data_IF_532099234357
#
_entry.id   IF_532099234357
#
_cell.length_a   1.000
_cell.length_b   1.000
_cell.length_c   1.000
_cell.angle_alpha   90.00
_cell.angle_beta   90.00
_cell.angle_gamma   90.00
#
_symmetry.space_group_name_H-M   'P 1'
#
loop_
_entity.id
_entity.type
_entity.pdbx_description
1 polymer ?
#
# COMPACT_ATOMS: atom_id res chain seq x y z
N UNK A 1 -38.25 38.78 -2.89
CA UNK A 1 -37.11 38.59 -3.82
C UNK A 1 -36.65 38.09 -4.29
N UNK A 2 -36.65 37.18 -5.27
CA UNK A 2 -35.63 36.61 -6.25
C UNK A 2 -34.10 37.07 -6.28
N UNK A 3 -33.28 36.11 -6.11
CA UNK A 3 -31.86 36.95 -6.26
C UNK A 3 -31.35 36.98 -7.80
N UNK A 4 -30.40 37.87 -7.97
CA UNK A 4 -29.56 38.36 -9.29
C UNK A 4 -29.10 37.27 -10.01
N UNK A 5 -28.59 36.47 -11.04
CA UNK A 5 -28.19 35.61 -11.21
C UNK A 5 -26.73 36.91 -12.13
N UNK A 6 -25.84 36.38 -11.93
CA UNK A 6 -24.59 36.98 -12.62
C UNK A 6 -24.22 36.54 -13.81
N UNK A 7 -23.97 37.08 -15.39
CA UNK A 7 -23.78 36.55 -16.20
C UNK A 7 -22.23 36.50 -16.56
N UNK A 8 -21.41 35.69 -16.76
CA UNK A 8 -20.32 35.12 -17.18
C UNK A 8 -19.99 35.74 -18.59
N UNK A 9 -18.71 36.61 -18.30
CA UNK A 9 -17.90 37.33 -19.52
C UNK A 9 -18.45 38.42 -19.88
N UNK A 10 -17.66 40.02 -20.03
CA UNK A 10 -18.11 40.40 -20.54
C UNK A 10 -17.19 40.70 -21.66
N UNK A 11 -18.19 41.39 -22.94
CA UNK A 11 -17.34 41.37 -24.56
C UNK A 11 -15.65 42.07 -23.91
N UNK A 12 -14.18 41.70 -24.46
CA UNK A 12 -13.12 42.72 -24.86
C UNK A 12 -13.51 43.81 -25.60
N UNK A 13 -13.66 44.77 -25.26
CA UNK A 13 -13.77 45.81 -25.94
C UNK A 13 -12.71 46.25 -26.75
N UNK A 14 -12.50 46.73 -28.02
CA UNK A 14 -11.98 47.27 -29.27
C UNK A 14 -10.77 47.87 -28.47
N UNK A 15 -10.97 49.11 -27.46
CA UNK A 15 -10.03 49.87 -26.52
C UNK A 15 -9.11 49.09 -25.39
N UNK A 16 -9.51 47.76 -25.43
CA UNK A 16 -8.80 47.01 -24.63
C UNK A 16 -7.68 46.29 -25.68
N UNK A 17 -7.97 45.67 -26.93
CA UNK A 17 -7.04 45.49 -27.74
C UNK A 17 -5.42 46.60 -28.30
N UNK A 18 -6.27 47.80 -28.27
CA UNK A 18 -5.27 48.95 -28.81
C UNK A 18 -4.61 49.63 -27.19
N UNK A 19 -5.05 49.22 -26.19
CA UNK A 19 -3.79 49.20 -24.62
C UNK A 19 -3.13 47.82 -25.25
N UNK A 20 -3.18 46.76 -25.22
CA UNK A 20 -2.38 45.92 -25.32
C UNK A 20 -1.45 46.17 -26.02
N UNK A 21 -1.63 46.17 -27.32
CA UNK A 21 -1.05 46.56 -28.47
C UNK A 21 0.59 47.14 -28.31
N UNK A 22 -0.21 48.48 -27.25
CA UNK A 22 1.04 49.50 -27.27
C UNK A 22 1.47 49.34 -25.89
N UNK A 23 1.12 48.36 -24.88
CA UNK A 23 1.97 47.91 -24.15
C UNK A 23 3.41 46.91 -24.32
N UNK A 24 2.79 46.08 -25.61
CA UNK A 24 3.39 44.87 -26.28
C UNK A 24 4.68 45.84 -27.02
N UNK A 25 4.55 47.20 -28.05
CA UNK A 25 5.49 47.56 -28.84
C UNK A 25 6.15 48.12 -27.90
N UNK A 26 5.61 49.22 -26.01
CA UNK A 26 6.98 49.38 -25.43
C UNK A 26 7.72 47.82 -24.96
N UNK A 27 7.56 46.82 -24.99
CA UNK A 27 8.30 46.08 -23.90
C UNK A 27 9.15 45.93 -25.53
N UNK A 28 8.52 45.66 -26.53
CA UNK A 28 9.17 44.88 -27.94
C UNK A 28 10.89 46.20 -27.99
N UNK A 29 10.29 47.71 -27.77
CA UNK A 29 11.38 48.53 -27.49
C UNK A 29 12.30 48.48 -26.26
N UNK A 30 11.77 48.22 -25.54
CA UNK A 30 12.61 48.18 -23.99
C UNK A 30 13.43 46.57 -24.65
N UNK A 31 12.82 45.55 -24.93
CA UNK A 31 13.77 44.66 -25.48
C UNK A 31 15.10 44.89 -26.37
N UNK A 32 14.55 45.16 -26.95
CA UNK A 32 15.71 45.52 -28.86
C UNK A 32 16.54 46.61 -28.04
N UNK A 33 16.65 47.50 -27.29
CA UNK A 33 17.51 48.69 -26.86
C UNK A 33 17.73 47.72 -25.80
N UNK A 34 18.00 47.07 -24.90
CA UNK A 34 18.68 46.20 -23.97
C UNK A 34 19.48 44.84 -24.38
N UNK A 35 18.70 44.48 -25.48
CA UNK A 35 19.77 43.70 -26.54
C UNK A 35 20.92 44.22 -27.27
N UNK A 36 20.65 45.65 -28.00
CA UNK A 36 21.71 46.30 -28.25
C UNK A 36 23.02 46.35 -27.39
N UNK A 37 22.76 46.81 -26.46
CA UNK A 37 23.57 46.76 -25.16
C UNK A 37 24.13 46.17 -24.34
N UNK A 38 24.34 44.44 -25.21
CA UNK A 38 24.73 43.07 -24.90
C UNK A 38 24.31 43.11 -23.58
N UNK A 39 23.49 43.02 -22.76
CA UNK A 39 22.93 42.37 -21.34
C UNK A 39 22.17 41.64 -21.72
N UNK A 40 23.12 40.16 -21.01
CA UNK A 40 22.05 39.41 -21.10
C UNK A 40 20.76 39.07 -19.61
N UNK A 41 19.60 38.86 -19.95
CA UNK A 41 18.46 39.06 -19.42
C UNK A 41 18.73 38.13 -18.40
N UNK A 42 19.24 38.29 -17.01
CA UNK A 42 19.16 37.90 -15.96
C UNK A 42 18.18 38.94 -15.45
N UNK A 43 16.65 39.06 -14.93
CA UNK A 43 16.52 39.61 -14.17
C UNK A 43 16.97 39.97 -12.52
N UNK A 44 18.51 39.93 -12.23
CA UNK A 44 18.93 39.78 -10.77
C UNK A 44 18.94 41.74 -11.20
N UNK A 45 18.39 42.46 -9.62
CA UNK A 45 18.02 43.75 -9.90
C UNK A 45 19.41 44.45 -9.86
N UNK A 46 19.20 45.46 -11.47
CA UNK A 46 20.80 46.02 -11.33
C UNK A 46 20.97 47.02 -10.54
N UNK A 47 21.84 46.78 -9.97
CA UNK A 47 22.58 47.63 -8.93
C UNK A 47 22.92 48.86 -9.85
N UNK A 48 21.93 50.09 -9.16
CA UNK A 48 21.67 51.08 -9.96
C UNK A 48 22.27 52.32 -8.70
N UNK A 49 23.45 52.42 -8.44
CA UNK A 49 24.57 53.54 -7.61
C UNK A 49 23.84 54.32 -6.25
N UNK A 50 24.49 54.09 -5.30
CA UNK A 50 24.66 55.06 -4.16
C UNK A 50 23.53 56.21 -4.13
N UNK A 51 22.16 56.26 -3.97
CA UNK A 51 22.37 57.74 -3.06
C UNK A 51 21.50 57.13 -2.01
N UNK A 52 21.11 57.63 -0.96
CA UNK A 52 20.48 57.65 0.09
C UNK A 52 18.79 57.05 -0.18
N UNK A 53 18.55 55.67 0.51
CA UNK A 53 17.32 54.95 1.27
C UNK A 53 16.29 55.30 -0.28
N UNK A 54 16.50 54.43 -0.89
CA UNK A 54 15.29 54.10 -1.75
C UNK A 54 14.76 52.67 -1.65
N UNK A 55 13.84 52.87 -1.36
CA UNK A 55 12.85 51.52 -1.04
C UNK A 55 12.59 50.61 -2.20
N UNK A 56 12.78 49.05 -1.66
CA UNK A 56 12.77 48.22 -3.28
C UNK A 56 11.50 48.56 -3.75
N UNK A 57 11.53 47.98 -4.84
CA UNK A 57 10.25 47.90 -5.39
C UNK A 57 9.08 47.30 -4.76
N UNK A 58 7.47 47.58 -5.19
CA UNK A 58 6.78 46.43 -4.36
C UNK A 58 6.58 45.39 -4.78
N UNK A 59 6.96 44.80 -5.62
CA UNK A 59 7.20 43.36 -6.11
C UNK A 59 8.61 42.68 -5.54
N UNK A 60 9.40 43.59 -5.47
CA UNK A 60 10.93 42.85 -4.96
C UNK A 60 10.91 42.99 -3.49
N UNK A 61 9.81 43.74 -2.81
CA UNK A 61 9.96 43.59 -1.66
C UNK A 61 9.20 41.97 -0.90
N UNK A 62 10.02 41.30 -0.15
CA UNK A 62 9.82 40.14 0.31
C UNK A 62 8.54 40.41 1.71
N UNK A 63 7.38 39.37 1.43
CA UNK A 63 6.49 39.67 3.07
C UNK A 63 6.83 39.93 4.18
N UNK A 64 6.57 40.41 5.40
CA UNK A 64 7.12 40.47 6.51
C UNK A 64 6.51 39.28 7.68
N UNK A 65 7.64 38.59 7.65
CA UNK A 65 7.34 37.34 8.39
C UNK A 65 7.50 35.75 7.42
N UNK A 66 8.09 35.79 5.84
CA UNK A 66 8.34 34.90 4.96
C UNK A 66 9.45 34.20 5.68
N UNK A 67 10.60 35.51 5.59
CA UNK A 67 11.94 35.05 5.90
C UNK A 67 11.82 34.44 7.27
N UNK A 68 11.22 34.39 8.21
CA UNK A 68 10.72 34.09 9.77
C UNK A 68 10.53 32.43 9.13
N UNK A 69 9.18 32.40 8.66
CA UNK A 69 8.17 30.93 8.32
C UNK A 69 9.57 30.12 7.34
N UNK A 70 10.49 30.42 6.40
CA UNK A 70 10.88 29.77 5.87
C UNK A 70 12.28 29.33 6.50
N UNK A 71 12.89 30.29 7.64
CA UNK A 71 13.84 30.22 8.62
C UNK A 71 13.18 28.74 9.77
N UNK A 72 11.85 28.92 9.61
CA UNK A 72 11.20 27.61 10.96
C UNK A 72 10.69 26.71 9.82
N UNK A 73 10.49 26.28 8.73
CA UNK A 73 10.41 25.59 7.69
C UNK A 73 11.85 24.99 7.21
N UNK A 74 13.26 25.70 6.83
CA UNK A 74 13.79 25.31 6.95
C UNK A 74 14.56 24.01 7.83
N UNK A 75 14.21 22.58 7.32
CA UNK A 75 14.37 21.63 8.19
C UNK A 75 15.72 21.83 8.45
N UNK A 76 16.30 21.51 9.66
CA UNK A 76 17.87 21.01 10.58
C UNK A 76 18.25 20.70 9.92
N UNK A 77 18.52 19.95 8.99
CA UNK A 77 19.24 18.55 8.42
C UNK A 77 20.87 18.73 9.32
N UNK A 78 21.16 19.48 10.42
CA UNK A 78 22.15 20.12 10.97
C UNK A 78 22.24 19.75 11.97
N UNK A 79 22.82 18.29 12.94
CA UNK A 79 23.35 18.51 14.56
C UNK A 79 22.87 18.90 15.19
N UNK A 80 21.83 18.01 15.88
CA UNK A 80 21.77 18.03 17.39
C UNK A 80 21.28 16.52 18.07
N UNK A 81 22.52 15.96 17.79
CA UNK A 81 21.97 14.03 18.68
C UNK A 81 21.57 14.56 19.95
N UNK A 82 21.26 15.62 20.27
CA UNK A 82 21.13 15.66 22.17
C UNK A 82 19.88 15.25 22.94
N UNK A 83 18.60 14.72 21.98
CA UNK A 83 18.05 13.98 22.35
C UNK A 83 18.15 12.33 21.72
N UNK A 84 18.87 11.35 22.05
CA UNK A 84 19.09 9.94 21.30
C UNK A 84 17.74 9.14 20.92
N UNK A 85 17.01 9.92 21.08
CA UNK A 85 15.48 9.90 20.10
C UNK A 85 15.82 9.74 18.42
N UNK A 86 16.84 10.71 18.36
CA UNK A 86 17.21 10.43 16.77
C UNK A 86 18.60 10.49 15.89
N UNK A 87 18.94 9.33 16.70
CA UNK A 87 20.22 9.07 16.36
C UNK A 87 20.08 8.29 14.71
N UNK A 88 20.74 8.37 13.70
CA UNK A 88 20.18 7.54 12.44
C UNK A 88 20.59 6.54 12.71
N UNK A 89 21.77 5.73 13.45
CA UNK A 89 21.89 4.60 13.16
C UNK A 89 20.69 3.76 14.21
N UNK A 90 20.32 4.49 15.18
CA UNK A 90 19.16 3.48 15.72
C UNK A 90 17.64 3.45 15.15
N UNK A 91 17.48 4.96 14.42
CA UNK A 91 16.28 4.13 12.93
C UNK A 91 16.54 3.80 12.22
N UNK A 92 17.90 3.34 11.87
CA UNK A 92 17.98 2.45 10.70
C UNK A 92 18.21 0.80 11.42
N UNK A 93 18.37 1.38 12.48
CA UNK A 93 18.30 -0.29 13.01
C UNK A 93 16.97 -1.01 13.17
N UNK A 94 16.09 0.23 13.79
CA UNK A 94 14.52 0.13 13.73
C UNK A 94 13.87 -0.33 12.63
N UNK A 95 14.28 0.71 11.73
CA UNK A 95 14.01 0.50 10.25
C UNK A 95 14.55 -1.09 9.88
N UNK A 96 15.69 -1.48 10.08
CA UNK A 96 15.88 -3.03 9.28
C UNK A 96 14.70 -4.23 10.44
N UNK A 97 14.88 -3.48 11.66
CA UNK A 97 14.03 -4.88 12.44
C UNK A 97 12.28 -4.81 11.72
N UNK A 98 12.29 -3.72 11.46
CA UNK A 98 10.52 -3.68 11.01
C UNK A 98 10.69 -4.48 9.57
N UNK A 99 11.35 -3.76 8.83
CA UNK A 99 11.64 -4.70 7.32
C UNK A 99 11.99 -6.03 7.50
N UNK A 100 12.21 -6.53 8.40
CA UNK A 100 12.86 -7.98 8.67
C UNK A 100 11.13 -8.81 9.27
N UNK A 101 10.12 -8.02 10.19
CA UNK A 101 9.13 -8.43 10.37
C UNK A 101 8.30 -8.20 8.61
N UNK A 102 8.12 -7.10 8.28
CA UNK A 102 7.02 -6.89 7.02
C UNK A 102 7.79 -8.12 6.02
N UNK A 103 9.11 -8.71 6.09
CA UNK A 103 9.45 -10.29 5.09
C UNK A 103 9.04 -11.19 5.32
N UNK A 104 9.00 -11.32 6.78
CA UNK A 104 8.44 -12.51 7.14
C UNK A 104 6.74 -12.76 7.54
N UNK A 105 6.21 -11.55 7.38
CA UNK A 105 4.69 -11.47 7.00
C UNK A 105 4.34 -11.63 5.32
N UNK A 106 5.21 -11.11 4.87
CA UNK A 106 5.17 -11.23 3.56
C UNK A 106 5.22 -12.83 3.14
N UNK A 107 6.13 -13.48 3.52
CA UNK A 107 6.66 -14.96 3.22
C UNK A 107 5.36 -15.58 3.87
N UNK A 108 4.96 -15.32 5.30
CA UNK A 108 3.92 -16.57 5.38
C UNK A 108 2.44 -16.33 4.34
N UNK A 109 2.17 -14.80 3.67
CA UNK A 109 1.67 -14.89 2.45
C UNK A 109 2.04 -15.51 1.56
N UNK A 110 3.08 -16.06 1.50
CA UNK A 110 3.50 -16.93 -0.02
C UNK A 110 3.45 -18.64 0.71
N UNK A 111 2.68 -18.74 1.70
CA UNK A 111 3.05 -20.41 2.47
C UNK A 111 3.66 -20.85 2.66
N UNK A 112 4.84 -20.30 3.18
CA UNK A 112 6.24 -20.85 3.93
C UNK A 112 5.83 -20.02 4.93
N UNK A 113 5.50 -20.90 6.57
CA UNK A 113 5.26 -20.38 7.73
C UNK A 113 6.86 -19.65 8.09
N UNK A 114 7.20 -18.06 8.14
CA UNK A 114 7.64 -17.36 7.80
C UNK A 114 8.89 -17.48 9.28
N UNK A 115 8.54 -18.16 10.54
CA UNK A 115 8.85 -18.27 11.28
C UNK A 115 7.91 -17.75 12.69
N UNK A 116 7.11 -17.33 12.47
CA UNK A 116 5.93 -17.02 13.24
C UNK A 116 5.01 -18.02 13.40
N UNK A 117 4.66 -18.52 14.51
CA UNK A 117 3.17 -19.46 14.52
C UNK A 117 2.24 -18.62 14.51
N UNK A 118 1.29 -19.38 13.81
CA UNK A 118 -0.42 -19.53 13.43
C UNK A 118 -0.92 -18.22 14.25
N UNK A 119 -0.78 -18.16 15.80
CA UNK A 119 -1.35 -17.76 16.78
C UNK A 119 -0.53 -16.19 16.91
N UNK A 120 0.54 -16.25 16.30
CA UNK A 120 1.16 -14.47 16.03
C UNK A 120 0.49 -14.15 14.73
N UNK A 121 0.53 -14.78 13.49
CA UNK A 121 -0.34 -14.47 12.64
C UNK A 121 -1.92 -14.19 12.76
N UNK A 122 -2.51 -14.94 13.50
CA UNK A 122 -3.68 -14.52 13.74
C UNK A 122 -3.60 -13.13 14.54
N UNK A 123 -2.92 -12.69 15.53
CA UNK A 123 -2.80 -11.48 16.52
C UNK A 123 -2.89 -10.46 15.25
N UNK A 124 -2.06 -10.40 14.16
CA UNK A 124 -2.21 -9.36 13.64
C UNK A 124 -3.42 -8.76 12.45
N UNK A 125 -3.29 -7.43 13.03
CA UNK A 125 -4.89 -6.73 12.06
C UNK A 125 -5.33 -7.04 10.88
N UNK A 126 -3.97 -7.35 10.01
CA UNK A 126 -4.37 -7.87 8.55
C UNK A 126 -4.62 -8.92 8.37
N UNK A 127 -5.90 -9.49 7.89
CA UNK A 127 -5.60 -11.06 6.97
C UNK A 127 -5.05 -10.87 5.87
N UNK A 128 -4.05 -11.63 5.84
CA UNK A 128 -3.34 -11.85 4.46
C UNK A 128 -3.57 -12.98 3.64
N UNK A 129 -4.55 -14.06 4.21
CA UNK A 129 -4.82 -14.87 3.49
C UNK A 129 -6.42 -13.99 2.24
N UNK A 130 -7.17 -13.40 3.14
CA UNK A 130 -7.99 -12.64 2.51
C UNK A 130 -7.52 -11.49 1.51
N UNK A 131 -6.23 -10.99 1.76
CA UNK A 131 -5.47 -10.04 1.04
C UNK A 131 -4.39 -10.47 -0.51
N UNK A 132 -4.70 -12.09 -0.08
CA UNK A 132 -3.86 -12.45 -0.92
C UNK A 132 -5.56 -12.63 -2.22
N UNK A 133 -6.45 -13.18 -1.24
CA UNK A 133 -7.86 -13.47 -2.38
C UNK A 133 -8.12 -12.32 -3.10
N UNK A 134 -8.27 -11.19 -2.81
CA UNK A 134 -8.44 -10.15 -3.20
C UNK A 134 -7.57 -9.25 -4.08
N UNK A 135 -6.54 -9.64 -4.25
CA UNK A 135 -5.45 -9.35 -4.85
C UNK A 135 -4.40 -10.54 -5.48
N UNK A 136 -4.85 -11.36 -6.64
CA UNK A 136 -3.51 -12.39 -6.59
C UNK A 136 -2.96 -11.74 -7.77
N UNK A 137 -2.63 -10.67 -8.25
CA UNK A 137 -2.30 -10.07 -9.17
C UNK A 137 -0.63 -8.92 -8.72
N UNK A 138 -1.03 -8.70 -7.48
CA UNK A 138 0.21 -8.11 -6.41
C UNK A 138 1.20 -9.55 -6.14
N UNK A 139 0.92 -10.50 -5.78
CA UNK A 139 1.60 -12.05 -5.60
C UNK A 139 1.95 -12.43 -6.06
N UNK A 140 2.33 -12.02 -7.83
CA UNK A 140 2.99 -12.87 -8.33
C UNK A 140 3.59 -12.33 -9.63
N UNK A 141 5.29 -12.46 -9.15
CA UNK A 141 5.90 -12.10 -9.88
C UNK A 141 6.91 -10.98 -10.84
N UNK A 142 6.10 -10.13 -10.32
CA UNK A 142 7.08 -9.14 -11.37
C UNK A 142 7.50 -7.67 -10.38
N UNK A 143 8.40 -7.31 -10.15
CA UNK A 143 9.31 -6.54 -9.62
C UNK A 143 9.22 -5.12 -10.01
N UNK A 144 7.92 -4.96 -8.82
CA UNK A 144 7.48 -3.50 -8.89
C UNK A 144 8.44 -2.45 -8.20
N UNK A 145 8.99 -2.01 -8.26
CA UNK A 145 9.76 -0.71 -7.32
C UNK A 145 8.73 0.43 -6.92
N UNK A 146 9.01 1.05 -6.01
CA UNK A 146 8.51 2.13 -5.36
C UNK A 146 6.72 2.02 -5.27
N UNK A 147 6.38 1.81 -3.90
CA UNK A 147 4.73 2.47 -4.03
C UNK A 147 4.75 4.13 -3.50
N UNK A 148 5.28 5.11 -4.52
CA UNK A 148 5.55 6.34 -4.60
C UNK A 148 4.02 6.67 -4.85
N UNK A 149 2.89 7.04 -4.50
CA UNK A 149 1.66 7.78 -5.03
C UNK A 149 2.27 8.66 -6.33
N UNK A 150 1.89 7.96 -7.21
CA UNK A 150 1.72 8.58 -8.68
C UNK A 150 0.19 8.27 -9.24
N UNK A 151 -0.36 9.86 -9.40
CA UNK A 151 -1.28 10.02 -10.03
C UNK A 151 -1.68 8.94 -11.63
N UNK A 152 -2.49 8.60 -11.49
CA UNK A 152 -3.11 7.17 -12.86
C UNK A 152 -3.61 7.75 -13.91
N UNK A 153 -3.42 9.13 -14.29
CA UNK A 153 -4.22 9.87 -15.81
C UNK A 153 -2.90 9.92 -16.46
N UNK A 154 -1.81 9.23 -16.65
CA UNK A 154 -0.83 9.61 -17.75
C UNK A 154 -0.41 8.05 -18.36
N UNK A 155 -0.54 6.91 -18.28
CA UNK A 155 0.12 5.36 -18.30
C UNK A 155 -0.70 4.83 -19.55
N UNK A 156 -1.38 5.49 -20.35
CA UNK A 156 -1.90 5.42 -21.58
C UNK A 156 -1.14 5.60 -22.43
N UNK A 157 0.00 4.38 -23.12
CA UNK A 157 0.91 4.43 -24.33
C UNK A 157 2.55 4.55 -23.89
N UNK A 158 3.08 3.47 -23.52
CA UNK A 158 4.60 2.68 -24.01
C UNK A 158 4.25 1.11 -24.13
N UNK A 159 3.22 0.17 -24.65
CA UNK A 159 3.49 -0.91 -24.79
C UNK A 159 4.67 -1.61 -26.38
N UNK A 160 5.79 -1.15 -26.31
CA UNK A 160 6.61 -1.86 -26.85
C UNK A 160 7.61 -2.86 -26.33
N UNK A 161 7.23 -3.87 -26.56
CA UNK A 161 8.53 -5.10 -26.31
C UNK A 161 9.99 -4.58 -25.83
N UNK A 162 10.23 -4.86 -24.30
CA UNK A 162 11.43 -4.35 -23.99
C UNK A 162 11.90 -5.62 -23.93
N UNK A 163 12.68 -5.99 -25.29
CA UNK A 163 14.00 -7.46 -25.00
C UNK A 163 14.96 -6.98 -24.19
N UNK A 164 14.95 -8.59 -23.24
CA UNK A 164 15.59 -8.72 -22.13
C UNK A 164 17.16 -8.36 -22.50
N UNK A 165 17.19 -7.72 -21.57
CA UNK A 165 18.80 -7.11 -21.51
C UNK A 165 19.16 -8.09 -20.85
N UNK A 166 20.79 -8.42 -21.16
CA UNK A 166 21.65 -9.44 -20.26
C UNK A 166 21.69 -9.11 -18.82
N UNK A 167 21.84 -9.64 -18.06
CA UNK A 167 22.37 -9.73 -16.85
C UNK A 167 23.62 -9.13 -16.43
N UNK A 168 23.96 -8.28 -14.89
CA UNK A 168 25.38 -7.81 -14.81
C UNK A 168 26.40 -9.57 -14.78
N UNK A 169 27.03 -9.36 -15.94
CA UNK A 169 28.40 -10.32 -16.69
C UNK A 169 28.92 -10.59 -15.04
N UNK A 170 28.70 -11.52 -14.42
CA UNK A 170 29.66 -12.06 -13.30
C UNK A 170 31.26 -11.92 -14.45
N UNK A 171 32.38 -11.63 -13.53
CA UNK A 171 33.59 -11.13 -14.33
C UNK A 171 34.47 -12.14 -14.95
N UNK A 172 33.99 -13.47 -14.48
CA UNK A 172 34.11 -14.54 -15.29
C UNK A 172 33.75 -15.93 -15.24
N UNK A 173 32.48 -15.47 -16.17
CA UNK A 173 31.73 -16.69 -16.64
C UNK A 173 32.30 -17.52 -18.05
N UNK A 174 32.97 -18.29 -18.60
CA UNK A 174 33.55 -18.63 -20.09
C UNK A 174 32.31 -19.43 -20.39
N UNK A 175 32.07 -18.91 -21.92
CA UNK A 175 31.26 -19.34 -22.64
C UNK A 175 31.68 -20.91 -22.87
N UNK A 176 30.42 -21.66 -23.05
CA UNK A 176 30.33 -23.13 -23.05
C UNK A 176 29.38 -23.73 -24.36
N UNK A 177 30.18 -24.92 -24.87
CA UNK A 177 28.89 -25.67 -25.76
C UNK A 177 28.43 -26.98 -24.93
N UNK A 178 27.31 -26.38 -24.70
CA UNK A 178 25.84 -27.23 -24.13
C UNK A 178 25.36 -27.79 -25.12
N UNK A 179 25.00 -29.12 -25.09
CA UNK A 179 23.81 -30.12 -25.56
C UNK A 179 22.16 -29.45 -24.91
N UNK A 180 21.69 -29.20 -25.66
CA UNK A 180 20.07 -28.87 -24.98
C UNK A 180 19.19 -29.87 -25.20
N UNK A 181 18.30 -30.47 -24.55
CA UNK A 181 16.93 -31.39 -24.44
C UNK A 181 17.00 -31.84 -25.80
N UNK A 182 16.65 -31.02 -27.19
CA UNK A 182 16.59 -31.46 -28.62
C UNK A 182 17.29 -31.82 -29.24
N UNK A 183 18.80 -32.01 -28.49
CA UNK A 183 20.34 -32.24 -29.11
C UNK A 183 21.38 -31.63 -30.12
N UNK A 184 20.71 -30.78 -29.80
CA UNK A 184 21.01 -28.85 -30.74
C UNK A 184 22.40 -28.75 -29.45
N UNK A 185 23.53 -28.40 -30.32
CA UNK A 185 24.71 -27.65 -29.30
C UNK A 185 24.46 -26.60 -29.31
N UNK A 186 24.87 -25.69 -28.42
CA UNK A 186 24.78 -23.98 -28.27
C UNK A 186 25.97 -23.55 -27.37
N UNK A 187 26.34 -22.49 -27.80
CA UNK A 187 27.24 -21.87 -26.56
C UNK A 187 26.47 -20.80 -25.48
N UNK A 188 26.74 -21.41 -24.64
CA UNK A 188 25.83 -21.21 -23.31
C UNK A 188 26.66 -20.60 -22.13
N UNK A 189 26.45 -19.43 -21.38
CA UNK A 189 27.26 -19.35 -20.14
C UNK A 189 27.57 -20.46 -18.88
N UNK A 190 28.69 -20.84 -18.61
CA UNK A 190 28.63 -21.84 -17.89
C UNK A 190 27.48 -21.93 -16.54
N UNK A 191 27.18 -20.74 -16.06
CA UNK A 191 26.17 -20.55 -14.80
C UNK A 191 24.93 -21.05 -15.34
N UNK A 192 24.62 -20.94 -16.63
CA UNK A 192 23.51 -21.04 -17.17
C UNK A 192 23.18 -22.52 -17.68
N UNK A 193 23.92 -23.64 -17.73
CA UNK A 193 23.86 -24.61 -18.09
C UNK A 193 23.35 -25.56 -16.85
N UNK A 194 22.36 -26.30 -16.76
CA UNK A 194 21.80 -27.39 -15.95
C UNK A 194 22.75 -28.27 -15.28
N UNK A 195 23.06 -28.18 -13.85
CA UNK A 195 23.82 -28.70 -12.99
C UNK A 195 23.42 -30.64 -13.39
N UNK A 196 24.61 -30.72 -14.21
CA UNK A 196 24.76 -32.07 -14.39
C UNK A 196 25.21 -32.93 -15.96
N UNK A 197 24.40 -31.34 -16.68
CA UNK A 197 24.30 -31.53 -18.05
C UNK A 197 25.54 -31.72 -18.76
N UNK A 198 26.18 -32.70 -19.79
CA UNK A 198 27.39 -32.62 -20.40
C UNK A 198 27.66 -31.27 -21.03
N UNK A 199 29.03 -31.04 -21.25
CA UNK A 199 29.20 -29.42 -21.25
C UNK A 199 30.51 -29.26 -22.12
N UNK A 200 31.37 -28.83 -23.20
CA UNK A 200 32.49 -28.67 -23.78
C UNK A 200 33.16 -27.41 -23.25
N UNK A 201 34.10 -27.14 -23.24
CA UNK A 201 34.84 -25.77 -22.79
C UNK A 201 36.18 -25.48 -24.20
N UNK A 202 35.39 -24.99 -25.38
CA UNK A 202 36.00 -24.88 -26.38
C UNK A 202 37.38 -24.00 -26.25
N UNK A 203 37.82 -22.98 -25.08
CA UNK A 203 38.72 -22.38 -24.48
C UNK A 203 39.86 -23.21 -23.97
N UNK A 204 39.48 -24.51 -23.53
CA UNK A 204 40.64 -25.50 -22.61
C UNK A 204 41.49 -26.32 -23.98
N UNK A 205 41.98 -24.94 -24.22
CA UNK A 205 43.13 -25.64 -25.40
C UNK A 205 44.37 -25.81 -24.42
N UNK A 206 44.52 -26.76 -23.41
CA UNK A 206 45.71 -26.81 -23.08
C UNK A 206 46.36 -28.37 -23.06
N UNK A 207 47.93 -28.64 -23.97
CA UNK A 207 48.39 -29.69 -24.55
C UNK A 207 48.83 -30.66 -23.70
N UNK A 208 47.94 -31.66 -23.64
CA UNK A 208 47.72 -32.89 -23.07
C UNK A 208 48.88 -33.48 -22.87
N UNK A 209 49.63 -32.72 -21.46
CA UNK A 209 50.99 -33.31 -20.68
C UNK A 209 50.31 -35.03 -20.63
N UNK A 210 51.74 -35.88 -21.27
CA UNK A 210 51.34 -37.07 -20.99
C UNK A 210 51.81 -37.55 -19.67
N UNK A 211 52.13 -36.57 -18.77
CA UNK A 211 52.38 -36.92 -17.44
C UNK A 211 51.36 -37.39 -16.17
N UNK A 212 50.17 -36.74 -16.63
CA UNK A 212 49.07 -36.91 -16.39
C UNK A 212 47.99 -37.81 -16.62
N UNK A 213 47.59 -38.79 -15.55
CA UNK A 213 46.77 -40.05 -16.53
C UNK A 213 45.39 -39.51 -16.23
N UNK A 214 44.94 -39.64 -17.47
CA UNK A 214 43.82 -39.75 -18.10
C UNK A 214 42.96 -40.57 -17.65
N UNK A 215 42.27 -39.69 -17.42
CA UNK A 215 40.82 -39.59 -16.20
C UNK A 215 39.41 -39.04 -17.17
N UNK A 216 39.23 -39.62 -18.10
CA UNK A 216 38.18 -40.08 -18.68
C UNK A 216 37.91 -41.29 -19.91
N UNK A 217 37.76 -42.24 -19.15
CA UNK A 217 37.16 -43.60 -20.09
C UNK A 217 36.11 -44.08 -18.31
N UNK A 218 35.28 -44.12 -18.99
CA UNK A 218 34.15 -44.98 -17.85
C UNK A 218 34.50 -46.10 -17.41
N UNK A 219 34.51 -45.83 -15.99
CA UNK A 219 33.91 -47.85 -15.59
C UNK A 219 32.82 -47.76 -14.37
N UNK A 220 31.69 -48.22 -13.80
CA UNK A 220 31.56 -47.51 -12.75
C UNK A 220 31.39 -49.04 -11.70
N UNK A 221 32.35 -48.39 -10.84
CA UNK A 221 32.73 -49.18 -9.61
C UNK A 221 32.02 -49.41 -8.29
N UNK A 222 31.74 -49.19 -7.62
CA UNK A 222 30.78 -49.14 -6.08
C UNK A 222 32.31 -48.52 -5.19
N UNK A 223 31.82 -47.23 -4.95
CA UNK A 223 32.81 -47.22 -3.94
C UNK A 223 32.83 -45.79 -3.39
N UNK A 224 32.19 -45.61 -2.04
CA UNK A 224 31.59 -43.92 -1.47
C UNK A 224 33.16 -42.94 -1.75
N UNK A 225 32.36 -41.53 -2.23
CA UNK A 225 33.28 -40.52 -2.78
C UNK A 225 34.75 -40.47 -1.75
N UNK A 226 35.65 -39.84 -2.34
CA UNK A 226 36.86 -39.40 -1.80
C UNK A 226 36.44 -38.02 -1.46
N UNK A 227 36.20 -38.04 0.16
CA UNK A 227 36.20 -36.31 0.40
C UNK A 227 37.96 -36.17 0.46
N UNK A 228 37.57 -34.88 -0.51
CA UNK A 228 38.85 -34.12 -0.58
C UNK A 228 39.32 -33.45 0.93
N UNK A 229 39.02 -33.89 1.35
CA UNK A 229 39.20 -33.11 2.74
C UNK A 229 40.45 -33.46 3.68
N UNK A 230 42.15 -33.01 3.26
CA UNK A 230 43.02 -33.75 4.31
C UNK A 230 42.55 -33.18 5.57
N UNK A 231 41.84 -33.76 6.53
CA UNK A 231 41.36 -33.37 7.79
C UNK A 231 43.23 -34.38 8.49
N UNK A 232 44.68 -33.39 8.98
CA UNK A 232 45.39 -33.42 8.86
C UNK A 232 45.19 -34.89 10.49
N UNK A 233 46.25 -35.42 11.25
CA UNK A 233 46.81 -36.36 12.06
C UNK A 233 45.69 -35.84 13.66
N UNK A 234 44.50 -34.96 13.51
CA UNK A 234 43.56 -34.77 14.02
C UNK A 234 42.27 -35.00 14.38
N UNK A 235 42.11 -36.14 15.09
CA UNK A 235 41.50 -37.74 15.46
C UNK A 235 40.17 -36.62 16.38
N UNK A 236 40.08 -35.58 17.26
CA UNK A 236 39.59 -35.26 17.34
C UNK A 236 39.13 -34.01 17.35
N UNK A 237 37.71 -33.26 16.87
CA UNK A 237 37.35 -32.38 16.27
C UNK A 237 36.57 -31.72 17.97
N UNK A 238 36.88 -30.89 18.50
CA UNK A 238 35.73 -30.76 19.55
C UNK A 238 34.25 -30.37 18.68
N UNK A 239 33.15 -31.05 18.95
CA UNK A 239 31.73 -30.66 18.23
C UNK A 239 31.46 -30.00 19.54
N UNK A 240 30.89 -28.93 19.38
CA UNK A 240 30.13 -28.34 20.24
C UNK A 240 28.49 -28.78 21.03
N UNK A 241 28.71 -29.24 21.93
CA UNK A 241 27.25 -30.13 22.95
C UNK A 241 27.11 -29.48 23.64
N UNK A 242 26.09 -27.88 23.11
CA UNK A 242 25.52 -27.28 24.07
C UNK A 242 25.06 -28.34 25.46
N UNK A 243 24.43 -27.76 26.64
CA UNK A 243 24.03 -28.73 27.37
C UNK A 243 22.93 -29.10 27.16
N UNK A 244 22.13 -30.01 26.94
CA UNK A 244 20.78 -29.99 26.80
C UNK A 244 19.97 -29.45 28.04
N UNK A 245 20.28 -29.11 28.99
CA UNK A 245 19.37 -28.22 30.07
C UNK A 245 19.32 -26.63 29.41
N UNK A 246 20.35 -26.01 28.85
CA UNK A 246 20.58 -25.04 28.25
C UNK A 246 19.51 -24.34 26.93
N UNK A 247 19.39 -25.78 26.43
CA UNK A 247 18.98 -25.92 24.77
C UNK A 247 17.34 -25.70 25.34
N UNK A 248 17.09 -26.79 26.43
CA UNK A 248 15.77 -26.65 26.65
C UNK A 248 15.26 -25.21 27.46
N UNK A 249 15.95 -24.59 27.85
CA UNK A 249 15.50 -23.79 28.43
C UNK A 249 15.16 -22.81 27.28
N UNK A 250 16.36 -22.81 26.38
CA UNK A 250 16.22 -22.07 25.61
C UNK A 250 14.88 -22.11 24.32
N UNK A 251 14.40 -23.16 23.87
CA UNK A 251 13.41 -23.74 23.29
C UNK A 251 12.33 -23.50 24.08
N UNK A 252 12.13 -23.67 25.17
CA UNK A 252 11.22 -22.77 26.33
C UNK A 252 11.07 -21.09 26.25
N UNK A 253 12.27 -20.52 26.28
CA UNK A 253 12.16 -19.10 25.89
C UNK A 253 11.53 -19.19 24.84
N UNK A 254 11.70 -19.28 23.64
CA UNK A 254 11.03 -19.31 21.99
C UNK A 254 9.90 -19.92 22.09
N UNK A 255 9.37 -20.84 22.51
CA UNK A 255 8.12 -21.32 22.87
C UNK A 255 7.28 -20.09 23.47
N UNK A 256 7.72 -19.54 24.59
CA UNK A 256 6.48 -18.65 25.57
C UNK A 256 6.89 -17.14 24.70
N UNK A 257 7.76 -16.99 23.46
CA UNK A 257 8.14 -15.53 22.91
C UNK A 257 6.70 -15.97 21.88
N UNK A 258 6.91 -17.57 21.25
CA UNK A 258 5.76 -17.75 19.96
C UNK A 258 4.54 -17.91 20.33
N UNK A 259 4.29 -18.07 21.61
CA UNK A 259 2.90 -17.73 22.22
C UNK A 259 2.52 -16.53 23.06
N UNK A 260 3.28 -15.67 23.20
CA UNK A 260 3.05 -14.25 23.33
C UNK A 260 2.56 -13.52 21.97
N UNK A 261 1.07 -12.64 22.16
CA UNK A 261 0.53 -12.80 21.10
C UNK A 261 1.73 -11.23 20.69
N UNK A 262 1.74 -10.41 19.50
CA UNK A 262 2.39 -9.64 18.79
C UNK A 262 2.05 -8.53 18.74
N UNK A 263 1.56 -8.75 19.19
CA UNK A 263 0.33 -7.25 19.33
C UNK A 263 -0.43 -7.06 20.76
N UNK A 264 -0.20 -6.20 21.38
CA UNK A 264 -0.89 -5.70 22.88
C UNK A 264 -2.08 -4.71 22.34
N UNK A 265 -2.84 -5.48 21.93
CA UNK A 265 -4.06 -4.72 21.72
C UNK A 265 -3.75 -3.35 20.87
N UNK A 266 -4.83 -2.66 20.45
CA UNK A 266 -4.97 -1.49 19.37
C UNK A 266 -5.33 -0.27 20.34
N UNK A 267 -3.64 0.31 19.78
CA UNK A 267 -3.95 1.72 21.18
C UNK A 267 -4.35 2.98 20.02
N UNK A 268 -6.01 3.19 20.49
CA UNK A 268 -5.66 4.79 19.93
C UNK A 268 -5.17 5.80 20.03
N UNK A 269 -4.59 5.68 20.48
CA UNK A 269 -4.13 7.18 20.91
C UNK A 269 -3.28 7.61 19.57
N UNK A 270 -2.42 6.86 19.06
CA UNK A 270 -1.54 6.95 18.22
C UNK A 270 -1.91 7.87 16.96
N UNK A 271 -3.09 6.85 16.42
CA UNK A 271 -3.68 7.53 15.20
C UNK A 271 -4.59 9.18 15.16
N UNK A 272 -4.77 9.69 13.96
CA UNK A 272 -4.87 10.77 14.42
C UNK A 272 -6.26 10.57 14.28
N UNK A 273 -7.26 11.64 15.70
CA UNK A 273 -8.52 11.91 16.13
C UNK A 273 -10.06 11.92 14.57
N UNK A 274 -9.31 12.35 13.67
CA UNK A 274 -10.28 12.57 12.61
C UNK A 274 -10.77 11.80 11.82
N UNK A 275 -10.00 10.16 11.76
CA UNK A 275 -10.36 8.90 11.07
C UNK A 275 -11.45 8.38 11.44
N UNK A 276 -11.88 8.84 13.19
CA UNK A 276 -12.85 8.30 13.84
C UNK A 276 -14.33 8.84 13.64
N UNK A 277 -15.07 7.40 13.52
CA UNK A 277 -16.48 8.52 13.64
C UNK A 277 -17.44 8.43 14.85
N UNK A 278 -18.35 8.64 14.53
CA UNK A 278 -19.53 8.92 15.81
C UNK A 278 -20.03 7.80 16.31
N UNK A 279 -19.36 7.81 17.51
CA UNK A 279 -19.81 6.32 18.16
C UNK A 279 -18.38 5.41 18.59
N UNK A 280 -16.98 6.07 18.21
CA UNK A 280 -15.83 5.08 18.65
C UNK A 280 -15.25 5.40 20.36
N UNK A 281 -15.36 4.43 20.97
CA UNK A 281 -15.01 3.74 22.44
C UNK A 281 -13.61 3.25 22.33
N UNK A 282 -12.82 3.85 23.13
CA UNK A 282 -11.48 3.71 23.51
C UNK A 282 -11.55 2.47 24.69
N UNK A 283 -11.40 1.30 24.41
CA UNK A 283 -11.09 0.28 25.28
C UNK A 283 -9.37 0.71 26.31
N UNK A 284 -9.43 0.40 27.71
CA UNK A 284 -8.14 0.45 28.73
C UNK A 284 -7.62 -0.96 27.98
N UNK A 285 -6.17 -0.87 27.99
CA UNK A 285 -5.16 -1.59 27.96
C UNK A 285 -4.81 -2.78 28.86
N UNK A 286 -5.27 -2.37 30.13
CA UNK A 286 -5.69 -3.50 31.56
C UNK A 286 -7.16 -4.50 30.73
N UNK A 287 -6.36 -6.17 30.60
CA UNK A 287 -7.02 -6.73 29.95
C UNK A 287 -8.41 -6.95 30.89
N UNK A 288 -8.69 -6.66 32.28
CA UNK A 288 -9.32 -6.78 33.23
C UNK A 288 -10.37 -5.76 32.94
N UNK A 289 -10.20 -4.62 33.03
CA UNK A 289 -10.87 -3.47 32.69
C UNK A 289 -11.64 -3.40 31.57
N UNK A 290 -10.57 -4.03 30.16
CA UNK A 290 -11.02 -3.97 29.01
C UNK A 290 -11.92 -4.95 28.87
N UNK A 291 -12.16 -6.14 29.39
CA UNK A 291 -13.14 -7.53 29.45
C UNK A 291 -14.27 -7.09 30.24
N UNK A 292 -14.43 -6.13 31.10
CA UNK A 292 -15.51 -5.36 32.06
C UNK A 292 -16.50 -4.35 30.80
N UNK A 293 -15.51 -3.68 30.55
CA UNK A 293 -15.92 -2.30 29.55
C UNK A 293 -16.85 -2.98 28.26
N UNK A 294 -16.11 -4.09 28.07
CA UNK A 294 -17.15 -5.11 26.68
C UNK A 294 -18.60 -5.64 27.19
N UNK A 295 -18.21 -6.32 28.60
CA UNK A 295 -19.23 -7.17 28.85
C UNK A 295 -20.54 -5.52 29.15
N UNK A 296 -20.01 -4.58 29.42
CA UNK A 296 -20.86 -3.66 29.52
C UNK A 296 -21.63 -3.53 28.67
N UNK A 297 -20.80 -3.42 27.54
CA UNK A 297 -21.03 -2.66 25.93
C UNK A 297 -22.42 -3.51 25.90
N UNK A 298 -21.79 -4.56 25.66
CA UNK A 298 -22.66 -5.78 25.25
C UNK A 298 -24.28 -6.37 25.90
N UNK A 299 -24.00 -5.74 27.55
CA UNK A 299 -25.48 -5.72 27.79
C UNK A 299 -26.55 -4.63 27.36
N UNK A 300 -25.46 -3.37 27.28
CA UNK A 300 -26.28 -2.05 26.89
C UNK A 300 -26.83 -2.36 25.45
N UNK A 301 -26.17 -3.10 24.69
CA UNK A 301 -26.44 -3.74 22.97
C UNK A 301 -27.53 -4.04 23.16
N UNK A 302 -27.59 -5.40 24.37
CA UNK A 302 -28.78 -6.30 24.29
C UNK A 302 -29.85 -5.84 24.76
N UNK A 303 -29.97 -4.93 26.01
CA UNK A 303 -31.24 -3.55 25.91
C UNK A 303 -31.93 -2.94 25.07
N UNK A 304 -30.79 -2.23 24.16
CA UNK A 304 -31.09 -1.80 23.15
C UNK A 304 -31.55 -2.62 21.76
N UNK A 305 -31.15 -3.69 21.54
CA UNK A 305 -31.67 -4.82 20.70
C UNK A 305 -32.96 -4.85 21.07
N UNK A 306 -33.44 -5.09 22.41
CA UNK A 306 -34.33 -5.92 23.07
C UNK A 306 -35.69 -4.62 23.28
N UNK A 307 -35.26 -3.41 23.40
CA UNK A 307 -36.43 -2.60 23.23
C UNK A 307 -36.47 -1.58 21.61
N UNK A 308 -35.84 -2.43 20.64
CA UNK A 308 -35.88 -2.35 19.51
C UNK A 308 -36.91 -3.33 19.08
N UNK A 309 -36.82 -4.53 19.29
CA UNK A 309 -37.95 -5.83 19.17
C UNK A 309 -39.59 -5.70 19.85
N UNK A 310 -39.11 -4.69 21.29
CA UNK A 310 -40.41 -4.68 22.25
C UNK A 310 -41.37 -3.47 20.99
N UNK A 311 -40.52 -2.39 20.69
CA UNK A 311 -41.09 -1.23 19.55
C UNK A 311 -41.75 -1.98 18.58
N UNK A 312 -40.67 -2.70 17.64
CA UNK A 312 -41.21 -3.37 16.54
C UNK A 312 -42.60 -4.29 16.45
N UNK A 313 -42.64 -5.09 17.50
CA UNK A 313 -43.60 -5.69 18.05
C UNK A 313 -45.05 -5.28 18.28
N UNK A 314 -44.63 -4.08 18.96
CA UNK A 314 -45.80 -3.02 19.39
C UNK A 314 -46.30 -2.28 18.05
N UNK A 315 -45.36 -1.72 17.13
CA UNK A 315 -45.72 -1.12 15.63
C UNK A 315 -46.52 -2.27 14.81
N UNK A 316 -45.62 -3.46 14.72
CA UNK A 316 -46.86 -4.23 14.33
C UNK A 316 -48.09 -4.76 14.54
N UNK A 317 -48.20 -4.49 16.06
CA UNK A 317 -49.56 -4.74 16.72
C UNK A 317 -50.14 -3.95 16.55
N UNK A 318 -49.99 -3.03 16.43
CA UNK A 318 -51.36 -1.38 15.92
C UNK A 318 -50.98 -1.26 14.49
N UNK A 319 -50.08 -1.90 13.75
CA UNK A 319 -50.32 -2.16 12.23
C UNK A 319 -51.75 -3.15 12.18
N UNK A 320 -51.52 -4.44 12.41
CA UNK A 320 -52.31 -5.10 12.82
C UNK A 320 -54.04 -5.15 12.84
N UNK A 321 -54.16 -3.65 13.89
CA UNK A 321 -55.20 -3.89 14.34
C UNK A 321 -56.16 -2.86 13.43
N UNK A 322 -55.01 -1.99 12.83
CA UNK A 322 -55.53 -0.77 12.07
C UNK A 322 -55.80 -1.80 10.37
N UNK A 323 -55.21 -2.83 10.65
CA UNK A 323 -55.74 -3.53 9.51
C UNK A 323 -56.85 -4.34 9.35
N UNK A 324 -57.38 -4.52 10.84
CA UNK A 324 -58.29 -5.09 11.31
C UNK A 324 -59.74 -3.93 10.81
N UNK A 325 -59.87 -3.06 11.57
CA UNK A 325 -60.67 -1.94 11.54
C UNK A 325 -60.66 -1.14 10.39
N UNK A 326 -59.70 -1.58 9.24
CA UNK A 326 -59.96 -1.07 7.50
C UNK A 326 -60.85 -2.48 6.90
N UNK A 327 -60.42 -4.02 7.35
CA UNK A 327 -61.33 -4.74 6.85
C UNK A 327 -62.70 -4.66 7.71
N UNK A 328 -63.05 -4.43 8.27
CA UNK A 328 -64.29 -3.98 8.81
C UNK A 328 -64.62 -3.02 8.13
N UNK A 329 -64.59 -1.93 7.90
CA UNK A 329 -65.24 -1.01 7.07
C UNK A 329 -65.19 -1.41 6.06
N UNK A 330 -64.36 -1.83 5.51
CA UNK A 330 -64.94 -2.79 4.03
C UNK A 330 -65.69 -3.53 3.56
N UNK A 331 -65.86 -4.23 4.98
CA UNK A 331 -67.02 -5.19 4.98
C UNK A 331 -68.64 -4.70 5.13
N UNK A 332 -68.11 -3.29 6.12
CA UNK A 332 -69.64 -3.04 6.30
C UNK A 332 -69.91 -2.35 5.53
N UNK A 333 -68.83 -1.46 4.20
CA UNK A 333 -69.53 -0.48 3.12
C UNK A 333 -69.85 -2.07 2.14
N UNK A 334 -69.37 -2.61 2.00
CA UNK A 334 -69.68 -3.86 1.11
C UNK A 334 -70.88 -4.55 1.33
N UNK A 335 -71.03 -4.55 2.40
CA UNK A 335 -73.10 -5.13 3.05
C UNK A 335 -74.15 -3.69 2.58
N UNK A 336 -73.85 -2.53 2.50
CA UNK A 336 -74.25 -1.20 2.24
C UNK A 336 -74.46 -1.18 0.84
N UNK A 337 -73.53 -1.73 0.30
CA UNK A 337 -73.74 -1.41 -0.64
C UNK A 337 -74.62 -2.23 -1.96
N UNK A 338 -74.35 -3.69 -1.24
CA UNK A 338 -75.22 -4.96 -1.62
C UNK A 338 -76.50 -4.61 -0.83
N UNK A 339 -77.10 -4.17 -0.18
CA UNK A 339 -78.62 -3.56 0.38
C UNK A 339 -78.91 -2.03 -0.66
N UNK A 340 -77.76 -1.11 -1.26
CA UNK A 340 -78.53 -0.32 -2.27
C UNK A 340 -78.78 -0.69 -3.15
N UNK A 341 -78.08 -2.10 -4.04
CA UNK A 341 -78.40 -2.80 -4.73
C UNK A 341 -79.73 -3.51 -5.27
N UNK A 342 -80.07 -4.32 -3.80
CA UNK A 342 -81.18 -5.22 -3.99
C UNK A 342 -82.51 -4.03 -3.78
N UNK A 343 -82.43 -2.98 -2.91
CA UNK A 343 -83.50 -1.98 -3.06
C UNK A 343 -83.27 -1.37 -4.59
N UNK A 344 -82.58 -0.85 -5.19
CA UNK A 344 -81.92 -0.74 -7.21
C UNK A 344 -83.54 -1.63 -7.42
N UNK A 345 -82.30 -2.52 -7.43
CA UNK A 345 -83.26 -4.16 -8.03
C UNK A 345 -84.42 -4.62 -7.65
N UNK A 346 -85.25 -3.86 -6.62
CA UNK A 346 -86.43 -3.80 -6.21
C UNK A 346 -87.41 -2.81 -6.68
N UNK A 347 -87.03 -1.76 -6.68
CA UNK A 347 -87.57 -0.53 -7.62
C UNK A 347 -87.30 -1.02 -9.10
N UNK A 348 -86.72 -1.68 -9.99
CA UNK A 348 -86.66 -1.73 -10.98
C UNK A 348 -87.58 -2.48 -11.38
N UNK A 349 -87.55 -3.52 -10.60
CA UNK A 349 -88.90 -5.02 -10.86
C UNK A 349 -89.84 -4.32 -10.75
N UNK A 350 -90.53 -3.53 -10.28
CA UNK A 350 -91.53 -2.35 -9.68
C UNK A 350 -92.22 -1.38 -10.97
N UNK A 351 -91.02 -1.45 -11.79
CA UNK A 351 -91.41 -0.69 -12.85
C UNK A 351 -92.07 -1.03 -14.13
N UNK A 352 -91.58 -2.66 -14.43
CA UNK A 352 -91.73 -3.13 -15.38
C UNK A 352 -93.31 -3.78 -15.39
N UNK A 353 -94.01 -3.56 -14.01
CA UNK A 353 -95.35 -4.31 -13.44
C UNK A 353 -96.40 -3.47 -13.81
N UNK A 354 -96.50 -2.52 -14.00
CA UNK A 354 -97.50 -1.02 -14.05
C UNK A 354 -97.82 -0.95 -15.23
#
# INVERSE_FOLDING_TARGET
MPPKQKQPYAPISSSSWLTLSRTRSKHETDFTKSRQLGQSSRATGSSVSSSSSKKLPVWAKQNKGLAARQARDQVQYEEDPSDGTRDPERIKSALERKAAIYDKIRSVSRGKTGGLSDAQIDSLLVDFDRKNYDHPDLSSDEEGDSASDVDESKTAQLTSKRRPQPGPSLPHDPLVEYTDEFGRTRMVPRSEVPRGAPFHDPTAHLPADPSLPSSASALPDDGPAPTNILYGDQTHFPIYAPDPAVLAARAASLAAAAAAPLVDHYDATRETTRQRGAGFYQFSGDEDERRRQMEALERERSETERKRREREVEGDRVRRERERERDERKRRVEEKRREVDERRRKRAKGVDGA
#
